data_IF_853873495038
#
_entry.id   IF_853873495038
#
_cell.length_a   1.000
_cell.length_b   1.000
_cell.length_c   1.000
_cell.angle_alpha   90.00
_cell.angle_beta   90.00
_cell.angle_gamma   90.00
#
_symmetry.space_group_name_H-M   'P 1'
#
loop_
_entity.id
_entity.type
_entity.pdbx_description
1 polymer ?
#
# COMPACT_ATOMS: atom_id res chain seq x y z
N UNK A 1 8.95 26.45 -13.50
CA UNK A 1 10.11 24.83 -13.47
C UNK A 1 10.29 24.77 -11.99
N UNK A 2 9.68 22.92 -11.61
CA UNK A 2 10.33 22.73 -10.34
C UNK A 2 12.01 22.18 -10.72
N UNK A 3 12.57 23.22 -9.80
CA UNK A 3 14.33 22.47 -9.99
C UNK A 3 14.45 20.97 -9.79
N UNK A 4 15.02 20.34 -10.69
CA UNK A 4 14.85 18.93 -10.14
C UNK A 4 15.82 18.41 -9.10
N UNK A 5 15.31 17.51 -8.53
CA UNK A 5 15.57 16.99 -6.97
C UNK A 5 17.35 16.87 -7.32
N UNK A 6 17.50 16.60 -8.57
CA UNK A 6 19.55 16.35 -8.73
C UNK A 6 19.95 17.83 -8.46
N UNK A 7 19.28 19.00 -9.11
CA UNK A 7 19.98 20.46 -9.34
C UNK A 7 19.90 20.99 -8.01
N UNK A 8 18.90 20.12 -6.74
CA UNK A 8 18.69 20.74 -5.36
C UNK A 8 20.16 19.77 -4.80
N UNK A 9 20.14 18.60 -5.20
CA UNK A 9 21.59 17.98 -4.55
C UNK A 9 22.66 18.66 -4.94
N UNK A 10 22.98 18.70 -6.13
CA UNK A 10 24.50 19.50 -6.33
C UNK A 10 24.44 20.57 -5.79
N UNK A 11 23.15 21.64 -5.73
CA UNK A 11 24.04 22.87 -5.16
C UNK A 11 23.74 23.46 -3.78
N UNK A 12 22.99 22.29 -3.19
CA UNK A 12 22.23 22.43 -1.65
C UNK A 12 23.12 21.15 -1.11
N UNK A 13 23.23 19.94 -1.43
CA UNK A 13 23.39 19.08 -0.27
C UNK A 13 24.99 18.48 -0.29
N UNK A 14 25.46 18.75 -1.47
CA UNK A 14 26.89 18.15 -2.55
C UNK A 14 27.90 19.64 -1.41
N UNK A 15 27.31 20.41 -1.32
CA UNK A 15 28.55 21.65 -0.77
C UNK A 15 28.31 21.57 1.13
N UNK A 16 27.67 20.57 1.27
CA UNK A 16 27.81 20.41 2.97
C UNK A 16 28.75 19.30 3.28
N UNK A 17 29.13 19.25 4.54
CA UNK A 17 30.20 18.35 5.34
C UNK A 17 29.28 16.87 4.80
N UNK A 18 30.08 15.96 4.85
CA UNK A 18 30.10 14.46 4.78
C UNK A 18 28.41 13.97 6.21
N UNK A 19 29.37 14.22 7.08
CA UNK A 19 28.12 14.60 8.36
C UNK A 19 26.86 15.12 8.07
N UNK A 20 26.80 16.27 7.84
CA UNK A 20 25.74 16.98 7.76
C UNK A 20 24.96 16.51 6.47
N UNK A 21 25.16 15.47 5.65
CA UNK A 21 24.64 15.21 4.26
C UNK A 21 24.14 13.84 4.46
N UNK A 22 24.35 13.21 5.82
CA UNK A 22 24.05 12.08 6.57
C UNK A 22 22.79 12.54 7.45
N UNK A 23 23.27 13.92 8.30
CA UNK A 23 22.20 13.85 9.11
C UNK A 23 21.10 14.60 8.12
N UNK A 24 21.08 14.88 7.11
CA UNK A 24 19.96 15.48 6.05
C UNK A 24 19.44 14.27 5.52
N UNK A 25 20.05 12.92 5.35
CA UNK A 25 19.70 12.05 4.97
C UNK A 25 18.39 11.01 6.09
N UNK A 26 18.87 11.16 7.23
CA UNK A 26 18.20 11.07 8.33
C UNK A 26 16.96 11.74 8.14
N UNK A 27 17.07 12.89 8.31
CA UNK A 27 15.69 13.81 8.41
C UNK A 27 15.12 13.30 7.56
N UNK A 28 14.96 13.23 6.18
CA UNK A 28 14.05 12.93 4.93
C UNK A 28 13.86 11.61 5.02
N UNK A 29 14.71 10.26 5.82
CA UNK A 29 14.26 9.61 5.93
C UNK A 29 13.50 9.37 6.80
N UNK A 30 13.16 9.76 7.89
CA UNK A 30 12.21 10.07 9.20
C UNK A 30 11.06 10.84 8.89
N UNK A 31 11.26 11.79 7.77
CA UNK A 31 9.57 12.80 7.05
C UNK A 31 9.09 11.68 6.73
N UNK A 32 9.49 10.83 5.49
CA UNK A 32 9.08 10.00 4.48
C UNK A 32 8.87 8.54 5.42
N UNK A 33 9.45 8.20 6.84
CA UNK A 33 8.43 7.22 7.44
C UNK A 33 7.28 7.55 7.91
N UNK A 34 7.27 8.72 8.48
CA UNK A 34 6.44 9.54 9.18
C UNK A 34 4.47 9.47 8.49
N UNK A 35 5.49 9.93 6.90
CA UNK A 35 4.41 10.08 5.88
C UNK A 35 3.70 8.67 5.69
N UNK A 36 4.50 7.66 5.09
CA UNK A 36 4.23 6.50 4.95
C UNK A 36 3.06 6.05 5.46
N UNK A 37 2.70 6.17 6.87
CA UNK A 37 1.89 5.90 7.29
C UNK A 37 0.52 5.73 6.41
N UNK A 38 0.46 7.03 5.11
CA UNK A 38 -1.17 6.50 4.72
C UNK A 38 -0.85 5.60 3.70
N UNK A 39 -0.03 4.69 3.62
CA UNK A 39 0.40 3.94 2.20
C UNK A 39 -0.60 2.73 2.60
N UNK A 40 -1.22 2.60 4.11
CA UNK A 40 -1.63 1.22 4.41
C UNK A 40 -3.50 1.85 4.62
N UNK A 41 -4.32 2.22 3.43
CA UNK A 41 -5.72 2.99 3.16
C UNK A 41 -6.29 2.03 4.14
N UNK A 42 -6.26 2.87 5.70
CA UNK A 42 -7.20 1.75 6.38
C UNK A 42 -8.59 2.01 6.07
N UNK A 43 -9.74 1.39 5.64
CA UNK A 43 -10.60 2.08 4.71
C UNK A 43 -11.31 0.41 6.10
N UNK A 44 -12.62 1.04 6.52
CA UNK A 44 -13.79 -0.07 6.98
C UNK A 44 -14.48 -0.66 5.96
N UNK A 45 -14.59 -0.19 4.88
CA UNK A 45 -15.10 -0.32 3.59
C UNK A 45 -14.14 -1.24 2.74
N UNK A 46 -14.99 -2.88 3.07
CA UNK A 46 -14.99 -3.70 1.96
C UNK A 46 -15.09 -3.00 0.20
N UNK A 47 -13.90 -3.81 -0.51
CA UNK A 47 -13.64 -3.42 -1.46
C UNK A 47 -14.99 -4.36 -2.53
N UNK A 48 -14.91 -4.14 -3.41
CA UNK A 48 -15.77 -4.79 -4.54
C UNK A 48 -15.27 -6.26 -4.51
N UNK A 49 -14.47 -6.13 -5.02
CA UNK A 49 -13.47 -7.74 -4.77
C UNK A 49 -13.52 -8.24 -3.79
N UNK A 50 -13.31 -7.79 -2.42
CA UNK A 50 -13.46 -8.32 -1.78
C UNK A 50 -15.22 -9.22 -1.31
N UNK A 51 -15.85 -8.38 -1.45
CA UNK A 51 -17.35 -8.86 -2.17
C UNK A 51 -17.40 -10.02 -2.74
N UNK A 52 -17.11 -10.13 -3.71
CA UNK A 52 -17.07 -10.92 -5.23
C UNK A 52 -16.45 -12.56 -4.23
N UNK A 53 -15.08 -11.99 -3.86
CA UNK A 53 -14.66 -13.08 -3.46
C UNK A 53 -15.25 -14.00 -2.33
N UNK A 54 -15.62 -13.03 -1.16
CA UNK A 54 -16.69 -14.02 -0.08
C UNK A 54 -17.71 -14.53 -0.87
N UNK A 55 -18.52 -13.68 -1.09
CA UNK A 55 -19.53 -14.42 -2.30
C UNK A 55 -19.49 -15.40 -2.88
N UNK A 56 -18.45 -15.95 -3.69
CA UNK A 56 -17.75 -16.90 -4.38
C UNK A 56 -17.61 -18.30 -3.53
N UNK A 57 -16.99 -18.39 -2.48
CA UNK A 57 -16.43 -18.58 -1.80
C UNK A 57 -17.52 -19.51 -0.89
N UNK A 58 -18.43 -18.36 -0.48
CA UNK A 58 -19.36 -18.96 0.33
C UNK A 58 -20.62 -19.89 -0.71
N UNK A 59 -21.03 -19.50 -1.61
CA UNK A 59 -21.52 -20.34 -2.99
C UNK A 59 -21.00 -21.87 -2.60
N UNK A 60 -19.82 -21.40 -3.23
CA UNK A 60 -18.99 -22.76 -3.25
C UNK A 60 -19.39 -24.00 -2.26
N UNK A 61 -19.01 -22.99 -1.03
CA UNK A 61 -19.14 -23.97 0.55
C UNK A 61 -20.39 -23.96 0.56
N UNK A 62 -21.55 -23.68 0.05
CA UNK A 62 -22.31 -24.15 0.24
C UNK A 62 -23.13 -24.87 -0.77
N UNK A 63 -22.60 -25.61 -1.90
CA UNK A 63 -22.91 -26.50 -3.20
C UNK A 63 -22.31 -27.61 -2.39
N UNK A 64 -20.84 -27.93 -1.58
CA UNK A 64 -20.43 -28.39 -0.78
C UNK A 64 -21.69 -28.92 0.55
N UNK A 65 -22.27 -28.43 1.16
CA UNK A 65 -23.05 -28.81 1.95
C UNK A 65 -24.10 -29.39 1.36
N UNK A 66 -24.27 -29.32 0.21
CA UNK A 66 -25.70 -29.51 -0.46
C UNK A 66 -25.36 -29.78 -1.67
N UNK A 67 -24.95 -31.09 -1.84
CA UNK A 67 -24.55 -31.66 -3.20
C UNK A 67 -26.16 -32.23 -3.28
N UNK A 68 -26.33 -31.47 -4.93
CA UNK A 68 -27.38 -31.80 -5.14
C UNK A 68 -27.87 -33.45 -5.80
N UNK A 69 -28.75 -33.68 -4.45
CA UNK A 69 -28.84 -34.86 -4.93
C UNK A 69 -30.44 -34.84 -4.52
N UNK A 70 -31.04 -34.31 -5.53
CA UNK A 70 -32.87 -35.19 -5.92
C UNK A 70 -32.94 -34.92 -7.25
N UNK A 71 -32.53 -35.69 -8.43
CA UNK A 71 -33.66 -36.16 -9.76
C UNK A 71 -34.72 -36.22 -8.87
N UNK A 72 -35.54 -35.48 -9.36
CA UNK A 72 -37.01 -35.45 -9.04
C UNK A 72 -37.26 -36.70 -10.00
N UNK A 73 -37.98 -38.07 -9.95
CA UNK A 73 -39.12 -38.53 -10.51
C UNK A 73 -40.46 -38.39 -10.37
#
# INVERSE_FOLDING_TARGET
MPTTAQEIYIQVVHILSPTERLRLATLILNELSQHNVAVVEQSDTWSEEDCFDVTTFSLQYAATLFPESEEMD
#
